data_IF_415408985401
#
_entry.id   IF_415408985401
#
_cell.length_a   1.000
_cell.length_b   1.000
_cell.length_c   1.000
_cell.angle_alpha   90.00
_cell.angle_beta   90.00
_cell.angle_gamma   90.00
#
_symmetry.space_group_name_H-M   'P 1'
#
loop_
_entity.id
_entity.type
_entity.pdbx_description
1 polymer ?
#
# COMPACT_ATOMS: atom_id res chain seq x y z
N UNK A 1 4.10 5.00 -7.36
CA UNK A 1 4.75 3.68 -7.20
C UNK A 1 3.37 2.59 -7.03
N UNK A 2 2.12 3.42 -6.35
CA UNK A 2 0.79 2.77 -6.20
C UNK A 2 -0.40 3.50 -7.45
N UNK A 3 0.60 4.57 -8.06
CA UNK A 3 -0.64 4.99 -8.92
C UNK A 3 -1.29 4.19 -9.87
N UNK A 4 -0.81 3.05 -10.28
CA UNK A 4 -1.70 2.16 -10.86
C UNK A 4 -2.40 1.29 -10.46
N UNK A 5 -2.50 1.27 -8.72
CA UNK A 5 -3.25 0.50 -8.26
C UNK A 5 -4.15 1.16 -7.15
N UNK A 6 -5.28 2.21 -8.00
CA UNK A 6 -5.61 3.30 -7.05
C UNK A 6 -6.59 2.41 -5.70
N UNK A 7 -7.13 1.36 -5.64
CA UNK A 7 -7.92 0.29 -4.69
C UNK A 7 -6.79 0.29 -3.44
N UNK A 8 -6.02 0.24 -3.63
CA UNK A 8 -4.40 -0.34 -2.68
C UNK A 8 -4.30 1.38 -1.97
N UNK A 9 -4.25 2.53 -2.74
CA UNK A 9 -4.64 3.70 -2.43
C UNK A 9 -5.45 4.50 -1.29
N UNK A 10 -6.68 3.97 -1.76
CA UNK A 10 -8.15 3.94 -1.31
C UNK A 10 -8.25 3.27 0.11
N UNK A 11 -7.66 2.28 0.07
CA UNK A 11 -7.44 1.50 1.86
C UNK A 11 -6.46 1.93 2.34
N UNK A 12 -5.40 2.62 1.73
CA UNK A 12 -3.95 3.38 2.65
C UNK A 12 -5.13 4.87 3.21
N UNK A 13 -5.91 5.11 2.41
CA UNK A 13 -6.78 6.61 2.44
C UNK A 13 -7.51 6.03 4.11
N UNK A 14 -8.57 5.01 3.64
CA UNK A 14 -9.23 4.45 4.65
C UNK A 14 -8.85 3.98 6.17
N UNK A 15 -7.47 3.44 6.22
CA UNK A 15 -6.86 3.12 7.02
C UNK A 15 -6.22 4.67 7.96
N UNK A 16 -6.15 6.02 7.31
CA UNK A 16 -5.64 6.93 7.93
C UNK A 16 -6.52 7.71 8.39
N UNK A 17 -8.10 7.42 7.86
CA UNK A 17 -8.85 8.13 8.14
C UNK A 17 -9.38 7.69 9.30
N UNK A 18 -9.74 6.05 9.74
CA UNK A 18 -9.94 5.30 11.02
C UNK A 18 -9.18 6.19 11.76
N UNK A 19 -7.22 6.45 11.84
CA UNK A 19 -6.86 6.58 12.93
C UNK A 19 -6.88 8.10 13.51
N UNK A 20 -7.47 8.81 12.59
CA UNK A 20 -8.02 10.35 12.54
C UNK A 20 -10.04 10.25 13.87
N UNK A 21 -10.68 9.41 13.19
CA UNK A 21 -11.82 8.90 13.76
C UNK A 21 -12.04 8.24 15.06
N UNK A 22 -10.66 7.58 15.14
CA UNK A 22 -10.33 6.43 16.44
C UNK A 22 -9.36 6.74 16.60
N UNK A 23 -8.36 7.33 17.74
CA UNK A 23 -6.91 7.69 17.76
C UNK A 23 -6.89 6.82 19.02
N UNK A 24 -5.67 5.83 19.45
CA UNK A 24 -5.71 5.51 20.62
C UNK A 24 -4.93 6.63 21.50
N UNK A 25 -5.67 6.19 22.95
CA UNK A 25 -5.24 7.59 23.90
C UNK A 25 -3.43 7.18 24.32
N UNK A 26 -2.58 8.22 24.37
CA UNK A 26 -1.25 8.05 24.49
C UNK A 26 0.03 7.79 23.63
N UNK A 27 -0.47 7.70 22.28
CA UNK A 27 0.79 7.49 21.24
C UNK A 27 -0.21 8.48 20.17
N UNK A 28 1.48 9.18 20.19
CA UNK A 28 1.19 10.28 19.41
C UNK A 28 0.58 10.11 17.61
N UNK A 29 -0.27 10.80 17.20
CA UNK A 29 -1.13 10.64 16.15
C UNK A 29 -0.38 10.25 15.04
N UNK A 30 0.59 10.53 14.27
CA UNK A 30 1.98 10.35 13.53
C UNK A 30 1.85 8.99 13.44
N UNK A 31 2.46 8.81 14.59
CA UNK A 31 2.95 7.35 14.69
C UNK A 31 2.15 6.36 14.44
N UNK A 32 0.77 6.42 14.70
CA UNK A 32 -0.31 5.73 14.86
C UNK A 32 -1.06 5.76 13.16
N UNK A 33 -0.60 6.49 12.54
CA UNK A 33 -0.96 6.58 11.00
C UNK A 33 0.30 5.76 10.46
N UNK A 34 1.85 6.05 11.07
CA UNK A 34 2.43 5.43 10.28
C UNK A 34 2.37 3.96 10.47
N UNK A 35 2.31 2.87 11.69
CA UNK A 35 2.00 1.92 12.33
C UNK A 35 0.95 1.51 11.06
N UNK A 36 -0.62 2.51 10.86
CA UNK A 36 -1.74 1.79 9.93
C UNK A 36 -0.81 1.45 8.41
N UNK A 37 -0.17 2.41 7.93
CA UNK A 37 -0.10 2.14 6.65
C UNK A 37 1.28 1.27 6.63
N UNK A 38 1.99 1.04 7.59
CA UNK A 38 2.97 -0.04 7.94
C UNK A 38 2.40 -1.91 7.27
N UNK A 39 0.90 -1.28 8.12
CA UNK A 39 0.36 -2.48 8.20
C UNK A 39 -0.49 -2.83 6.80
N UNK A 40 -1.01 -1.93 6.49
CA UNK A 40 -1.93 -2.31 5.16
C UNK A 40 -0.67 -2.98 4.30
N UNK A 41 0.56 -2.09 3.77
CA UNK A 41 1.80 -2.59 2.89
C UNK A 41 2.36 -3.80 3.29
N UNK A 42 2.02 -4.58 4.45
CA UNK A 42 2.73 -6.07 4.54
C UNK A 42 1.49 -6.70 4.55
N UNK A 43 -0.08 -6.41 4.51
CA UNK A 43 -0.78 -6.93 3.95
C UNK A 43 -0.93 -7.00 2.72
N UNK A 44 -1.10 -5.75 2.24
CA UNK A 44 -0.34 -6.10 0.12
C UNK A 44 0.49 -7.06 -0.30
N UNK A 45 2.17 -6.88 0.30
CA UNK A 45 2.50 -8.31 0.36
C UNK A 45 2.11 -9.41 0.13
N UNK A 46 1.50 -9.48 1.22
CA UNK A 46 0.98 -10.85 1.14
C UNK A 46 0.24 -11.53 0.56
N UNK A 47 -1.01 -10.29 0.51
CA UNK A 47 -1.59 -10.77 -0.91
C UNK A 47 -1.02 -10.88 -2.24
N UNK A 48 -0.05 -9.99 -2.76
CA UNK A 48 0.36 -9.93 -3.79
C UNK A 48 1.62 -11.96 -4.20
N UNK A 49 2.48 -12.35 -3.08
CA UNK A 49 2.55 -13.74 -3.08
C UNK A 49 1.54 -14.78 -2.71
N UNK A 50 0.74 -14.15 -2.54
CA UNK A 50 -0.65 -15.34 -2.71
C UNK A 50 -0.89 -15.44 -4.15
N UNK A 51 -1.53 -14.45 -4.97
CA UNK A 51 -1.30 -13.94 -6.45
C UNK A 51 -0.11 -14.96 -7.46
N UNK A 52 1.21 -14.46 -6.48
CA UNK A 52 2.16 -14.99 -7.41
C UNK A 52 2.35 -16.60 -7.31
N UNK A 53 2.09 -17.07 -5.84
CA UNK A 53 1.77 -18.86 -6.08
C UNK A 53 0.94 -19.50 -6.88
N UNK A 54 -0.77 -18.67 -6.72
CA UNK A 54 -1.73 -18.92 -7.86
C UNK A 54 -0.90 -18.87 -8.97
N UNK A 55 -0.54 -17.72 -10.10
CA UNK A 55 0.15 -17.75 -10.83
C UNK A 55 1.13 -18.94 -11.16
N UNK A 56 2.50 -19.20 -10.28
CA UNK A 56 2.70 -19.99 -10.52
C UNK A 56 1.92 -21.91 -10.39
N UNK A 57 0.99 -22.31 -9.95
CA UNK A 57 0.21 -22.98 -10.02
C UNK A 57 -0.26 -23.16 -11.40
N UNK A 58 -0.58 -21.89 -11.90
CA UNK A 58 -1.31 -22.18 -13.27
C UNK A 58 -0.38 -22.47 -14.21
N UNK A 59 1.06 -22.08 -14.42
CA UNK A 59 2.08 -22.18 -15.32
C UNK A 59 2.11 -21.48 -16.28
N UNK A 60 1.04 -20.19 -16.70
CA UNK A 60 0.95 -19.23 -16.82
C UNK A 60 2.21 -18.21 -17.05
N UNK A 61 3.34 -18.10 -18.09
CA UNK A 61 4.55 -17.62 -17.89
C UNK A 61 3.98 -16.05 -17.38
N UNK A 62 2.86 -15.21 -18.64
CA UNK A 62 2.65 -13.80 -18.78
C UNK A 62 2.17 -13.19 -17.44
N UNK A 63 1.25 -14.67 -16.56
CA UNK A 63 0.94 -14.35 -15.08
C UNK A 63 1.33 -14.15 -14.15
N UNK A 64 2.48 -15.49 -14.22
CA UNK A 64 4.03 -15.14 -13.23
C UNK A 64 4.38 -13.45 -13.30
N UNK A 65 5.03 -13.10 -14.50
CA UNK A 65 5.47 -11.94 -14.68
C UNK A 65 4.66 -10.84 -13.71
N UNK A 66 3.83 -11.15 -14.11
CA UNK A 66 2.97 -10.26 -14.04
C UNK A 66 2.74 -9.53 -12.47
N UNK A 67 2.68 -10.95 -11.33
CA UNK A 67 2.48 -11.39 -10.61
C UNK A 67 4.10 -10.99 -9.19
N UNK A 68 4.99 -11.46 -9.99
CA UNK A 68 6.38 -11.12 -9.78
C UNK A 68 6.44 -9.65 -9.53
N UNK A 69 6.40 -8.89 -10.39
CA UNK A 69 6.36 -7.29 -10.59
C UNK A 69 4.97 -6.21 -9.52
N UNK A 70 4.09 -7.07 -9.54
CA UNK A 70 3.32 -6.55 -8.61
C UNK A 70 4.15 -6.79 -7.12
N UNK A 71 4.38 -8.13 -6.75
CA UNK A 71 4.89 -8.34 -5.56
C UNK A 71 6.18 -7.56 -5.41
N UNK A 72 6.99 -7.39 -6.18
CA UNK A 72 8.43 -6.51 -6.00
C UNK A 72 7.76 -5.28 -5.91
N UNK A 73 6.99 -4.51 -6.39
CA UNK A 73 6.31 -3.19 -6.31
C UNK A 73 5.89 -3.22 -4.55
N UNK A 74 4.86 -3.83 -4.82
CA UNK A 74 4.73 -3.73 -2.89
C UNK A 74 5.69 -3.86 -2.07
N UNK A 75 6.74 -4.01 -1.75
CA UNK A 75 7.98 -4.78 -1.14
C UNK A 75 8.44 -2.94 -1.30
N UNK A 76 8.33 -2.51 -2.45
CA UNK A 76 9.10 -1.57 -2.62
C UNK A 76 8.67 -0.40 -1.95
N UNK A 77 7.19 -0.23 -1.83
CA UNK A 77 6.25 0.40 -1.27
C UNK A 77 6.74 0.50 0.35
N UNK A 78 7.04 -0.76 0.85
CA UNK A 78 6.70 -1.00 2.34
C UNK A 78 8.61 -0.37 2.56
N UNK A 79 9.39 -0.40 1.89
CA UNK A 79 10.36 -0.16 1.91
C UNK A 79 11.03 1.32 2.92
N UNK A 80 11.36 1.38 3.83
CA UNK A 80 11.72 2.39 4.76
C UNK A 80 12.68 3.76 3.86
N UNK A 81 13.58 3.09 2.60
CA UNK A 81 14.73 3.75 2.29
C UNK A 81 13.89 4.02 0.79
N UNK A 82 12.99 4.82 0.87
CA UNK A 82 12.64 5.93 0.00
C UNK A 82 10.97 5.50 -0.45
N UNK A 83 10.72 3.85 -0.27
CA UNK A 83 9.70 3.58 -0.52
C UNK A 83 8.41 4.31 0.45
N UNK A 84 8.06 4.26 1.47
CA UNK A 84 7.29 4.93 2.31
C UNK A 84 7.64 6.42 2.36
N UNK A 85 8.83 6.94 2.29
CA UNK A 85 9.27 8.14 2.02
C UNK A 85 9.17 9.01 0.77
N UNK A 86 9.62 8.78 -0.33
CA UNK A 86 9.10 9.22 -1.25
C UNK A 86 7.79 9.01 -1.97
N UNK A 87 8.24 7.93 -2.96
CA UNK A 87 7.15 7.06 -3.57
C UNK A 87 5.60 6.98 -3.36
N UNK A 88 5.41 6.52 -2.08
CA UNK A 88 4.64 5.95 -1.64
C UNK A 88 3.97 7.63 -1.68
N UNK A 89 4.54 8.40 -0.24
CA UNK A 89 3.45 9.52 0.44
C UNK A 89 3.41 10.28 -1.35
N UNK A 90 3.97 10.44 -2.22
CA UNK A 90 4.05 11.34 -3.52
C UNK A 90 2.31 11.02 -4.05
N UNK A 91 2.66 9.31 -4.02
CA UNK A 91 1.20 9.10 -4.94
C UNK A 91 -0.15 9.44 -3.76
N UNK A 92 0.10 9.17 -2.42
CA UNK A 92 -1.06 9.61 -1.48
C UNK A 92 -1.44 10.88 -1.55
N UNK A 93 -0.55 11.96 -1.38
CA UNK A 93 -0.50 13.16 -1.76
C UNK A 93 -1.08 13.54 -2.60
N UNK A 94 -0.88 12.59 -4.13
CA UNK A 94 -1.93 13.31 -5.49
C UNK A 94 -2.84 13.06 -5.64
N UNK A 95 -2.70 11.68 -5.03
CA UNK A 95 -4.52 11.24 -4.62
C UNK A 95 -4.88 12.05 -4.21
N UNK A 96 -4.71 12.72 -2.43
CA UNK A 96 -6.05 13.44 -2.10
C UNK A 96 -5.72 14.89 -2.95
N UNK A 97 -5.44 15.03 -3.10
CA UNK A 97 -4.76 16.47 -4.37
C UNK A 97 -6.51 16.35 -4.99
N UNK A 98 -6.12 15.35 -5.91
CA UNK A 98 -6.99 15.07 -6.77
C UNK A 98 -8.77 14.67 -6.22
N UNK A 99 -8.74 14.37 -5.01
CA UNK A 99 -10.02 13.90 -4.72
C UNK A 99 -10.30 15.00 -3.53
N UNK A 100 -9.83 16.21 -3.17
CA UNK A 100 -10.16 17.07 -2.85
C UNK A 100 -11.86 17.66 -3.16
N UNK A 101 -12.66 17.47 -1.99
CA UNK A 101 -14.14 18.32 -1.89
C UNK A 101 -14.98 16.49 -2.96
N UNK A 102 -15.00 15.90 -3.23
CA UNK A 102 -15.79 14.62 -3.13
C UNK A 102 -16.41 14.53 -2.04
#
# INVERSE_FOLDING_TARGET
MLKDYPEHIETLQADLNRVVQNPFKGTPMSEQAIWALEAALDAFIDEARKELQAAEASGDPAAIEQAKAKELLMFRARSGNGGMRLGLMNDLWGYFESNKGV
#
